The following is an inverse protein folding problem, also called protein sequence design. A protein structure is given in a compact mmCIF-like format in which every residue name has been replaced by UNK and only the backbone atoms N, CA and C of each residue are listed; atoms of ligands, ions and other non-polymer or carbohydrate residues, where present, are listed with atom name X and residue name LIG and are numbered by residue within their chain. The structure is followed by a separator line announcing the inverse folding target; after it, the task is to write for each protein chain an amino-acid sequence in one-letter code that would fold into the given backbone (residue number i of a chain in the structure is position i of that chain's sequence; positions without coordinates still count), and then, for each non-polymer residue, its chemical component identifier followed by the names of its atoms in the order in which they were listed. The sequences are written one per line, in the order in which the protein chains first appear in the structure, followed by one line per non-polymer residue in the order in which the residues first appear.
data_IF_865298984259
#
_entry.id   IF_865298984259
#
_cell.length_a   1.000
_cell.length_b   1.000
_cell.length_c   1.000
_cell.angle_alpha   90.00
_cell.angle_beta   90.00
_cell.angle_gamma   90.00
#
_symmetry.space_group_name_H-M   'P 1'
#
loop_
_entity.id
_entity.type
_entity.pdbx_description
1 polymer ?
#
# COMPACT_ATOMS: atom_id res chain seq x y z
N UNK A 1 17.73 -10.83 -28.30
CA UNK A 1 17.87 -10.65 -27.76
C UNK A 1 16.54 -11.74 -26.71
N UNK A 2 16.87 -12.81 -26.15
CA UNK A 2 15.61 -13.42 -25.61
C UNK A 2 15.06 -13.19 -24.20
N UNK A 3 16.04 -11.73 -23.15
CA UNK A 3 15.83 -11.08 -22.05
C UNK A 3 15.30 -10.00 -22.60
N UNK A 4 14.65 -10.17 -23.66
CA UNK A 4 13.68 -8.44 -23.91
C UNK A 4 12.39 -8.84 -23.89
N UNK A 5 11.61 -9.82 -23.70
CA UNK A 5 10.63 -9.98 -23.45
C UNK A 5 10.18 -9.79 -22.03
N UNK A 6 9.09 -8.83 -21.70
CA UNK A 6 8.91 -8.31 -20.23
C UNK A 6 8.68 -9.83 -19.41
N UNK A 7 8.88 -9.39 -18.14
CA UNK A 7 8.64 -10.83 -17.15
C UNK A 7 7.47 -10.86 -17.02
N UNK A 8 6.88 -11.71 -16.98
CA UNK A 8 5.77 -12.86 -17.01
C UNK A 8 4.98 -12.62 -15.50
N UNK A 9 5.81 -12.14 -14.41
CA UNK A 9 5.33 -12.58 -13.00
C UNK A 9 5.84 -11.24 -12.42
N UNK A 10 5.84 -10.63 -11.08
CA UNK A 10 6.30 -9.30 -10.52
C UNK A 10 6.73 -9.74 -9.49
N UNK A 11 8.01 -10.36 -8.91
CA UNK A 11 8.47 -10.19 -7.36
C UNK A 11 7.98 -9.09 -6.08
N UNK A 12 7.31 -9.77 -5.09
CA UNK A 12 6.77 -8.59 -4.48
C UNK A 12 7.27 -8.90 -2.74
N UNK A 13 7.55 -8.15 -2.31
CA UNK A 13 7.97 -8.18 -0.74
C UNK A 13 7.02 -8.95 0.20
N UNK A 14 7.82 -9.54 1.35
CA UNK A 14 6.99 -11.01 1.79
C UNK A 14 6.50 -10.03 3.51
N UNK A 15 5.57 -9.49 3.02
CA UNK A 15 5.25 -8.27 3.90
C UNK A 15 3.69 -7.94 4.07
N UNK A 16 3.43 -7.47 5.27
CA UNK A 16 2.39 -6.71 5.11
C UNK A 16 1.87 -5.45 4.96
N UNK A 17 0.79 -4.98 4.30
CA UNK A 17 0.45 -3.74 3.77
C UNK A 17 -0.76 -3.18 3.95
N UNK A 18 -0.62 -1.51 4.27
CA UNK A 18 -1.89 -0.74 5.07
C UNK A 18 -1.40 0.54 3.95
N UNK A 19 -2.29 0.67 2.89
CA UNK A 19 -2.03 1.58 1.97
C UNK A 19 -2.97 2.68 2.32
N UNK A 20 -2.59 4.02 2.16
CA UNK A 20 -3.96 4.88 2.86
C UNK A 20 -3.80 6.27 0.84
N UNK A 21 -4.96 6.50 0.74
CA UNK A 21 -4.88 7.64 -0.10
C UNK A 21 -4.77 8.95 0.54
N UNK A 22 -4.00 9.58 -0.71
CA UNK A 22 -3.63 10.86 -0.34
C UNK A 22 -4.59 11.93 -0.17
N UNK A 23 -5.78 11.50 0.07
CA UNK A 23 -7.16 12.17 0.11
C UNK A 23 -7.26 12.06 1.91
N UNK A 24 -6.97 10.70 1.89
CA UNK A 24 -7.28 10.31 3.81
C UNK A 24 -6.25 11.03 4.56
N UNK A 25 -5.19 10.99 3.86
CA UNK A 25 -3.55 11.42 4.53
C UNK A 25 -4.49 13.29 4.55
N UNK A 26 -4.37 13.55 3.58
CA UNK A 26 -4.50 15.49 3.54
C UNK A 26 -5.87 15.30 4.75
N UNK A 27 -7.14 14.74 4.57
CA UNK A 27 -8.18 14.81 5.86
C UNK A 27 -8.06 14.92 7.52
N UNK A 28 -6.62 13.45 7.76
CA UNK A 28 -6.12 13.59 8.55
C UNK A 28 -5.07 14.62 9.71
N UNK A 29 -5.03 15.10 8.79
CA UNK A 29 -3.06 16.29 8.33
C UNK A 29 -4.27 17.38 8.93
N UNK A 30 -5.77 17.88 8.22
CA UNK A 30 -6.03 18.74 8.58
C UNK A 30 -6.33 18.38 10.38
N UNK A 31 -7.14 17.32 10.47
CA UNK A 31 -7.55 16.59 11.96
C UNK A 31 -6.64 17.75 13.00
N UNK A 32 -5.60 17.01 12.77
CA UNK A 32 -4.31 16.73 13.66
C UNK A 32 -3.96 18.07 13.80
N UNK A 33 -3.42 18.93 12.98
CA UNK A 33 -3.29 20.96 12.82
C UNK A 33 -4.14 21.45 13.35
N UNK A 34 -5.44 21.17 13.41
CA UNK A 34 -6.43 22.10 14.49
C UNK A 34 -6.96 21.01 15.52
N UNK A 35 -6.06 20.36 16.42
CA UNK A 35 -6.59 19.63 17.67
C UNK A 35 -5.84 19.97 18.60
N UNK A 36 -5.59 19.73 19.76
CA UNK A 36 -4.76 20.14 20.59
C UNK A 36 -2.74 19.29 20.59
N UNK A 37 -2.04 19.94 20.77
CA UNK A 37 -0.74 19.03 20.32
C UNK A 37 -0.60 18.39 21.54
N UNK A 38 0.05 16.94 20.81
CA UNK A 38 -0.16 15.28 21.55
C UNK A 38 1.23 15.35 22.04
N UNK A 39 1.93 16.34 21.45
CA UNK A 39 3.40 16.15 21.85
C UNK A 39 4.70 14.81 21.48
N UNK A 40 3.87 14.43 20.45
CA UNK A 40 4.32 12.82 19.72
C UNK A 40 4.24 12.66 18.23
N UNK A 41 4.66 11.55 18.08
CA UNK A 41 4.17 11.11 17.00
C UNK A 41 2.59 10.65 16.67
N UNK A 42 2.05 10.81 15.69
CA UNK A 42 1.00 10.35 15.45
C UNK A 42 0.95 9.14 13.93
N UNK A 43 0.96 7.96 14.18
CA UNK A 43 0.75 7.18 13.11
C UNK A 43 -0.64 6.83 11.62
N UNK A 44 -0.07 7.17 11.18
CA UNK A 44 -1.55 7.09 9.85
C UNK A 44 -1.44 6.02 8.68
N UNK A 45 -2.75 5.10 8.38
CA UNK A 45 -2.52 4.14 7.88
C UNK A 45 -3.62 4.20 6.99
N UNK A 46 -3.95 3.12 6.00
CA UNK A 46 -5.14 2.82 5.15
C UNK A 46 -6.01 1.72 6.54
N UNK A 47 -7.46 1.60 5.53
CA UNK A 47 -8.32 0.85 6.75
C UNK A 47 -7.86 -1.14 5.74
N UNK A 48 -7.71 -0.64 5.19
CA UNK A 48 -7.28 -2.01 4.91
C UNK A 48 -5.80 -2.69 5.52
N UNK A 49 -5.32 -3.91 5.99
CA UNK A 49 -4.13 -4.36 6.12
C UNK A 49 -4.54 -5.97 5.44
N UNK A 50 -3.38 -5.87 4.60
CA UNK A 50 -3.09 -7.39 3.33
C UNK A 50 -1.78 -7.97 3.11
N UNK A 51 -1.75 -8.77 2.86
CA UNK A 51 -0.21 -9.31 1.92
C UNK A 51 0.02 -8.23 1.21
N UNK A 52 1.54 -7.52 0.68
CA UNK A 52 1.84 -6.63 -0.80
C UNK A 52 1.10 -7.54 -1.20
N UNK A 53 1.46 -8.51 -1.68
CA UNK A 53 1.24 -9.49 -2.89
C UNK A 53 0.08 -9.39 -3.25
N UNK A 54 -0.61 -9.70 -1.93
CA UNK A 54 -2.55 -9.18 -2.73
C UNK A 54 -2.70 -8.15 -3.27
N UNK A 55 -2.34 -7.20 -2.22
CA UNK A 55 -2.22 -5.46 -3.21
C UNK A 55 -2.24 -5.33 -4.28
N UNK A 56 -0.95 -5.35 -4.56
CA UNK A 56 -0.49 -5.99 -6.10
C UNK A 56 -1.29 -6.50 -6.98
N UNK A 57 -1.55 -7.35 -6.90
CA UNK A 57 -2.21 -8.43 -7.31
C UNK A 57 -3.86 -7.76 -8.17
N UNK A 58 -4.43 -7.30 -6.79
CA UNK A 58 -5.30 -6.15 -7.08
C UNK A 58 -5.43 -5.50 -8.20
N UNK A 59 -4.64 -4.24 -7.95
CA UNK A 59 -4.14 -3.38 -8.42
C UNK A 59 -4.13 -3.73 -10.01
N UNK A 60 -3.28 -4.75 -10.51
CA UNK A 60 -3.19 -5.30 -11.60
C UNK A 60 -4.27 -6.11 -12.08
N UNK A 61 -5.06 -6.67 -11.34
CA UNK A 61 -5.87 -6.77 -12.29
C UNK A 61 -7.15 -6.14 -12.53
N UNK A 62 -7.18 -4.83 -11.26
CA UNK A 62 -8.11 -4.03 -12.15
C UNK A 62 -7.84 -3.07 -12.79
N UNK A 63 -6.42 -2.76 -13.62
CA UNK A 63 -6.12 -2.15 -14.45
C UNK A 63 -6.04 -3.02 -15.78
N UNK A 64 -6.04 -4.18 -15.86
CA UNK A 64 -6.07 -5.18 -17.23
C UNK A 64 -4.89 -5.75 -17.34
N UNK A 65 -3.90 -5.84 -16.04
CA UNK A 65 -2.53 -6.15 -16.55
C UNK A 65 -2.48 -7.74 -16.21
N UNK A 66 -1.69 -8.40 -17.39
CA UNK A 66 -1.74 -10.09 -17.24
C UNK A 66 -0.50 -10.48 -16.09
N UNK A 67 0.11 -9.83 -15.81
CA UNK A 67 1.18 -10.33 -15.14
C UNK A 67 0.66 -11.13 -13.87
N UNK A 68 1.34 -12.20 -13.26
CA UNK A 68 1.24 -12.95 -12.06
C UNK A 68 2.25 -11.84 -10.84
N UNK A 69 1.26 -12.03 -9.70
CA UNK A 69 2.68 -11.25 -8.83
C UNK A 69 2.52 -12.47 -8.23
N UNK A 70 3.89 -12.60 -7.75
CA UNK A 70 4.46 -13.24 -6.72
C UNK A 70 5.27 -12.91 -5.16
N UNK A 71 4.83 -13.67 -4.39
CA UNK A 71 5.59 -13.57 -3.06
C UNK A 71 7.27 -14.25 -3.30
N UNK A 72 7.43 -12.92 -2.64
CA UNK A 72 9.62 -13.41 -3.18
C UNK A 72 9.93 -13.14 -1.36
N UNK A 73 10.47 -13.92 -0.46
CA UNK A 73 10.65 -13.72 0.56
C UNK A 73 12.40 -13.28 1.02
N UNK A 74 13.56 -12.95 -0.65
CA UNK A 74 14.21 -12.27 -0.54
C UNK A 74 14.76 -10.93 -1.12
N UNK A 75 13.12 -10.80 -1.51
CA UNK A 75 12.90 -8.91 -2.30
C UNK A 75 13.27 -8.40 -1.02
N UNK A 76 13.94 -7.33 -1.61
CA UNK A 76 14.22 -6.76 -0.42
C UNK A 76 13.50 -4.60 -0.77
N UNK A 77 13.22 -3.88 0.39
CA UNK A 77 12.65 -2.51 0.15
C UNK A 77 13.94 -1.33 0.18
N UNK A 78 14.30 -1.26 -1.26
CA UNK A 78 14.91 -0.07 -0.99
C UNK A 78 16.45 -0.85 -0.60
N UNK A 79 16.94 -1.91 -1.28
CA UNK A 79 18.11 -2.72 -0.62
C UNK A 79 18.16 -3.12 0.24
N UNK A 80 16.77 -3.15 1.61
CA UNK A 80 16.76 -3.09 2.91
C UNK A 80 15.97 -4.92 3.20
N UNK A 81 16.51 -5.27 4.36
CA UNK A 81 15.68 -6.17 4.51
C UNK A 81 14.18 -5.65 4.88
N UNK A 82 13.24 -6.29 5.10
CA UNK A 82 11.89 -6.04 5.65
C UNK A 82 10.79 -6.94 6.20
N UNK A 83 10.84 -7.21 7.50
CA UNK A 83 10.09 -8.32 8.20
C UNK A 83 8.70 -7.73 8.14
N UNK A 84 7.76 -8.69 8.24
CA UNK A 84 5.95 -8.05 8.18
C UNK A 84 5.39 -7.78 8.21
N UNK A 85 6.20 -6.94 9.82
CA UNK A 85 5.32 -5.83 10.11
C UNK A 85 6.08 -4.37 9.81
N UNK A 86 7.58 -4.43 8.88
CA UNK A 86 7.89 -3.02 9.03
C UNK A 86 6.97 -2.14 8.68
N UNK A 87 5.93 -2.38 7.45
CA UNK A 87 5.36 -0.90 7.03
C UNK A 87 3.64 -1.07 7.42
N UNK A 88 3.42 -1.60 8.18
CA UNK A 88 2.50 -1.52 8.58
C UNK A 88 2.68 -0.87 10.72
N UNK A 89 1.69 -0.13 11.32
CA UNK A 89 1.29 0.32 12.34
C UNK A 89 1.44 -0.83 13.44
N UNK A 90 2.29 -0.54 14.70
CA UNK A 90 2.21 -1.64 15.99
C UNK A 90 1.20 -2.05 16.77
N UNK A 91 0.48 -0.59 16.93
CA UNK A 91 -0.02 -0.11 17.77
C UNK A 91 -1.08 0.90 17.37
N UNK A 92 -1.69 1.65 17.99
CA UNK A 92 -2.82 2.95 17.79
C UNK A 92 -2.01 3.82 16.57
N UNK A 93 -3.06 3.73 15.66
CA UNK A 93 -3.39 4.79 14.43
C UNK A 93 -4.39 5.24 13.72
N UNK A 94 -4.24 6.28 13.18
CA UNK A 94 -5.72 6.77 12.84
C UNK A 94 -6.08 6.03 11.38
N UNK A 95 -6.45 5.68 11.03
CA UNK A 95 -7.19 4.90 9.68
C UNK A 95 -7.48 5.55 8.84
N UNK A 96 -7.64 5.89 7.42
CA UNK A 96 -7.85 5.96 6.66
C UNK A 96 -9.47 5.65 6.12
N UNK A 97 -10.12 6.06 5.23
CA UNK A 97 -11.66 5.76 5.20
C UNK A 97 -11.46 5.11 3.70
N UNK A 98 -10.88 5.38 2.52
CA UNK A 98 -10.82 5.02 1.53
C UNK A 98 -10.13 3.93 1.59
N UNK A 99 -10.74 2.36 1.06
CA UNK A 99 -9.72 1.51 0.69
C UNK A 99 -9.08 1.21 -0.60
N UNK A 100 -8.46 0.05 -1.00
CA UNK A 100 -8.28 -0.11 -2.59
C UNK A 100 -9.20 -0.34 -3.67
N UNK A 101 -10.13 -1.10 -3.02
CA UNK A 101 -11.66 -0.69 -4.48
C UNK A 101 -11.62 0.41 -4.50
N UNK A 102 -12.32 1.21 -3.47
CA UNK A 102 -12.86 2.41 -4.09
C UNK A 102 -12.04 3.46 -4.41
N UNK A 103 -10.79 3.33 -3.97
CA UNK A 103 -10.01 4.35 -4.68
C UNK A 103 -9.40 3.81 -6.06
N UNK A 104 -9.44 2.51 -6.70
CA UNK A 104 -9.28 1.84 -8.02
C UNK A 104 -10.58 2.65 -8.59
N UNK A 105 -12.07 2.24 -8.03
CA UNK A 105 -13.23 2.32 -8.56
C UNK A 105 -12.99 4.47 -8.69
N UNK A 106 -12.51 5.14 -8.39
CA UNK A 106 -12.34 6.54 -8.61
C UNK A 106 -11.66 6.60 -9.79
N UNK A 107 -10.30 5.99 -9.08
CA UNK A 107 -9.18 6.44 -10.57
C UNK A 107 -10.08 5.64 -11.80
N UNK A 108 -10.52 4.68 -11.88
CA UNK A 108 -10.96 4.17 -13.08
C UNK A 108 -12.22 5.13 -13.77
N UNK A 109 -12.77 5.65 -13.05
CA UNK A 109 -14.04 6.71 -13.55
C UNK A 109 -13.34 8.36 -13.90
N UNK A 110 -12.09 8.59 -13.41
CA UNK A 110 -11.18 9.82 -13.89
C UNK A 110 -10.69 9.54 -15.09
N UNK A 111 -10.44 8.89 -16.03
CA UNK A 111 -10.15 9.08 -17.44
C UNK A 111 -10.79 9.87 -18.24
#
# INVERSE_FOLDING_TARGET
MPGLLPPRHIPTLPILFQPITADDVAAIVADVALAAPRGGIVEIAGPERAPFNEIVARYLNAVGDPREVVRDPEARYWGGRVEERSLVPLGEARLGQIGLDEWLRRSQTRA
#
